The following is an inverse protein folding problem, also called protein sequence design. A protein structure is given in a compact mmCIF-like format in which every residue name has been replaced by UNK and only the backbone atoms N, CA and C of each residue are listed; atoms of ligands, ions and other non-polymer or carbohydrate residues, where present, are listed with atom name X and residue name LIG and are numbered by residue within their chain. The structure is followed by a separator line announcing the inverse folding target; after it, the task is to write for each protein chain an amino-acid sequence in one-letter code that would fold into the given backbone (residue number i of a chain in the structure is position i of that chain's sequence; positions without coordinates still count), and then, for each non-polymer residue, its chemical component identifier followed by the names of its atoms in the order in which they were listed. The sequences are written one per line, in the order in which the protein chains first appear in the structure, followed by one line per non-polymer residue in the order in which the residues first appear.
data_IF_478858749712
#
_entry.id   IF_478858749712
#
_cell.length_a   1.000
_cell.length_b   1.000
_cell.length_c   1.000
_cell.angle_alpha   90.00
_cell.angle_beta   90.00
_cell.angle_gamma   90.00
#
_symmetry.space_group_name_H-M   'P 1'
#
loop_
_entity.id
_entity.type
_entity.pdbx_description
1 polymer ?
#
# COMPACT_ATOMS: atom_id res chain seq x y z
N UNK A 1 29.95 -4.94 66.42
CA UNK A 1 28.84 -4.86 67.81
C UNK A 1 28.68 -3.23 67.90
N UNK A 2 26.82 -3.10 68.13
CA UNK A 2 25.68 -2.48 68.20
C UNK A 2 25.72 -1.12 66.97
N UNK A 3 25.07 -0.92 66.29
CA UNK A 3 23.65 0.12 66.11
C UNK A 3 23.60 1.61 66.71
N UNK A 4 23.56 2.74 65.58
CA UNK A 4 21.91 3.14 65.50
C UNK A 4 21.96 4.02 66.85
N UNK A 5 20.92 5.12 66.61
CA UNK A 5 20.15 5.53 65.36
C UNK A 5 20.16 6.95 65.58
N UNK A 6 19.61 7.92 64.55
CA UNK A 6 18.05 8.64 65.06
C UNK A 6 18.19 10.57 63.68
N UNK A 7 16.97 9.65 62.79
CA UNK A 7 15.59 9.70 62.62
C UNK A 7 15.30 11.53 62.39
N UNK A 8 15.37 12.15 61.40
CA UNK A 8 13.76 12.29 60.91
C UNK A 8 13.48 13.80 61.57
N UNK A 9 13.35 15.11 60.47
CA UNK A 9 12.42 15.95 60.72
C UNK A 9 12.23 16.73 58.93
N UNK A 10 10.54 16.20 59.18
CA UNK A 10 10.34 16.96 57.42
C UNK A 10 9.44 17.90 58.21
N UNK A 11 9.56 19.17 57.41
CA UNK A 11 8.37 20.38 57.40
C UNK A 11 9.52 21.10 55.89
N UNK A 12 8.84 21.66 54.59
CA UNK A 12 6.92 22.30 54.90
C UNK A 12 6.63 22.53 53.97
N UNK A 13 5.61 22.45 52.66
CA UNK A 13 5.16 22.92 51.73
C UNK A 13 4.84 24.43 51.44
N UNK A 14 4.85 24.52 50.85
CA UNK A 14 4.22 25.47 49.49
C UNK A 14 4.05 26.68 49.67
N UNK A 15 3.76 28.12 49.06
CA UNK A 15 3.61 28.30 47.61
C UNK A 15 4.15 29.40 46.96
N UNK A 16 4.35 29.92 45.57
CA UNK A 16 3.32 31.29 45.13
C UNK A 16 5.28 31.73 44.36
N UNK A 17 5.06 31.50 43.43
CA UNK A 17 4.75 32.43 41.93
C UNK A 17 5.68 33.74 41.36
N UNK A 18 5.99 33.64 40.21
CA UNK A 18 6.08 34.58 39.47
C UNK A 18 7.00 35.72 39.57
N UNK A 19 8.32 35.38 39.30
CA UNK A 19 9.22 36.75 38.96
C UNK A 19 9.40 36.07 37.75
N UNK A 20 8.89 37.32 36.15
CA UNK A 20 8.96 37.20 34.83
C UNK A 20 10.36 37.21 34.73
N UNK A 21 10.91 37.21 33.56
CA UNK A 21 11.75 37.46 32.50
C UNK A 21 11.11 37.16 31.37
N UNK A 22 11.12 37.73 30.37
CA UNK A 22 10.50 37.71 28.66
C UNK A 22 11.66 37.52 27.58
N UNK A 23 11.98 36.64 27.09
CA UNK A 23 12.60 36.92 25.43
C UNK A 23 12.00 35.79 24.88
N UNK A 24 11.41 36.94 24.13
CA UNK A 24 10.43 36.46 22.72
C UNK A 24 11.94 35.20 21.67
N UNK A 25 11.52 33.87 21.71
CA UNK A 25 12.16 33.54 20.99
C UNK A 25 11.57 32.03 20.17
N UNK A 26 10.51 32.29 19.05
CA UNK A 26 9.65 31.23 18.59
C UNK A 26 10.57 30.74 17.36
N UNK A 27 11.29 29.37 17.78
CA UNK A 27 12.28 28.67 16.92
C UNK A 27 11.02 27.38 16.95
N UNK A 28 10.43 27.85 15.57
CA UNK A 28 9.70 26.79 14.42
C UNK A 28 10.82 25.78 14.40
N UNK A 29 9.72 24.67 14.81
CA UNK A 29 10.71 23.22 14.92
C UNK A 29 9.72 22.88 13.29
N UNK A 30 10.45 23.24 12.21
CA UNK A 30 9.71 23.03 11.10
C UNK A 30 9.99 21.47 10.96
N UNK A 31 8.85 20.44 11.40
CA UNK A 31 9.10 19.39 10.97
C UNK A 31 9.30 19.35 9.59
N UNK A 32 10.63 18.59 9.15
CA UNK A 32 11.14 18.25 7.98
C UNK A 32 10.61 16.75 7.95
N UNK A 33 9.09 16.47 7.56
CA UNK A 33 8.88 15.56 7.05
C UNK A 33 9.10 15.15 5.71
N UNK A 34 10.49 14.99 4.77
CA UNK A 34 10.59 15.19 3.85
C UNK A 34 9.86 14.51 3.23
N UNK A 35 9.13 15.03 2.51
CA UNK A 35 8.28 14.04 1.37
C UNK A 35 9.22 13.14 0.48
N UNK A 36 10.19 12.31 0.22
CA UNK A 36 10.67 12.11 -0.51
C UNK A 36 10.27 11.56 -1.70
N UNK A 37 9.42 12.29 -2.46
CA UNK A 37 8.69 11.96 -3.69
C UNK A 37 9.58 10.60 -4.28
N UNK A 38 8.22 9.96 -4.88
CA UNK A 38 8.68 8.73 -5.70
C UNK A 38 9.55 8.40 -6.42
N UNK A 39 10.52 7.44 -5.52
CA UNK A 39 11.74 6.86 -5.83
C UNK A 39 11.34 6.03 -6.97
N UNK A 40 12.16 6.37 -8.15
CA UNK A 40 12.64 5.23 -9.66
C UNK A 40 13.28 4.27 -8.81
N UNK A 41 12.74 3.21 -9.73
CA UNK A 41 13.79 1.80 -9.60
C UNK A 41 12.93 0.60 -10.01
N UNK A 42 13.22 -0.64 -9.98
CA UNK A 42 12.58 -1.91 -9.50
C UNK A 42 12.09 -2.24 -8.34
N UNK A 43 10.95 -2.75 -8.46
CA UNK A 43 10.25 -3.33 -7.21
C UNK A 43 9.15 -3.69 -7.54
N UNK A 44 7.71 -3.97 -6.72
CA UNK A 44 6.76 -4.53 -6.52
C UNK A 44 5.60 -3.49 -6.55
N UNK A 45 4.61 -3.41 -7.91
CA UNK A 45 3.21 -2.85 -7.20
C UNK A 45 2.37 -3.46 -7.25
N UNK A 46 0.91 -3.05 -6.31
CA UNK A 46 -0.02 -3.55 -6.31
C UNK A 46 -1.16 -3.17 -7.75
N UNK A 47 -1.79 -4.14 -8.33
CA UNK A 47 -2.77 -3.91 -9.68
C UNK A 47 -4.02 -4.34 -8.82
N UNK A 48 -4.87 -3.52 -8.90
CA UNK A 48 -6.51 -3.77 -8.78
C UNK A 48 -7.49 -3.56 -9.45
N UNK A 49 -8.28 -4.60 -9.94
CA UNK A 49 -9.39 -4.58 -10.76
C UNK A 49 -10.48 -3.61 -10.39
N UNK A 50 -10.59 -3.07 -11.12
CA UNK A 50 -11.87 -1.57 -11.15
C UNK A 50 -12.66 -1.66 -11.95
N UNK A 51 -13.97 -1.43 -11.78
CA UNK A 51 -15.13 -2.19 -12.84
C UNK A 51 -16.24 -2.03 -12.17
N UNK A 52 -17.32 -1.73 -13.24
CA UNK A 52 -18.78 -1.53 -12.97
C UNK A 52 -19.29 -1.99 -12.28
N UNK A 53 -19.46 -3.57 -12.45
CA UNK A 53 -19.92 -4.47 -11.78
C UNK A 53 -19.99 -5.12 -10.26
N UNK A 54 -19.39 -4.57 -9.38
CA UNK A 54 -18.54 -5.09 -8.34
C UNK A 54 -17.68 -6.32 -8.01
N UNK A 55 -18.51 -7.27 -7.56
CA UNK A 55 -17.60 -8.47 -7.06
C UNK A 55 -17.31 -8.84 -8.66
N UNK A 56 -15.99 -9.70 -8.51
CA UNK A 56 -15.49 -10.08 -9.55
C UNK A 56 -14.78 -11.32 -9.12
N UNK A 57 -15.45 -12.70 -9.64
CA UNK A 57 -14.87 -13.75 -9.99
C UNK A 57 -13.70 -14.24 -10.70
N UNK A 58 -13.38 -14.04 -11.94
CA UNK A 58 -12.46 -14.02 -12.43
C UNK A 58 -11.95 -12.79 -13.35
N UNK A 59 -10.76 -12.63 -13.88
CA UNK A 59 -10.21 -11.66 -15.04
C UNK A 59 -9.33 -12.07 -16.19
N UNK A 60 -8.81 -12.31 -17.29
CA UNK A 60 -7.84 -12.51 -17.92
C UNK A 60 -7.00 -10.76 -18.48
N UNK A 61 -5.75 -10.41 -17.96
CA UNK A 61 -5.09 -8.95 -18.31
C UNK A 61 -4.08 -9.64 -18.89
N UNK A 62 -3.71 -8.40 -19.65
CA UNK A 62 -2.32 -8.56 -20.16
C UNK A 62 -1.44 -7.12 -20.18
N UNK A 63 -0.21 -7.48 -19.44
CA UNK A 63 0.15 -6.35 -18.98
C UNK A 63 1.48 -6.68 -19.89
N UNK A 64 1.88 -4.67 -20.96
CA UNK A 64 2.16 -4.42 -21.87
C UNK A 64 3.70 -3.92 -21.52
N UNK A 65 5.01 -4.24 -21.51
CA UNK A 65 6.09 -3.35 -21.18
C UNK A 65 6.74 -4.29 -20.95
N UNK A 66 8.67 -4.41 -21.25
CA UNK A 66 9.44 -4.62 -21.00
C UNK A 66 10.02 -4.92 -19.65
N UNK A 67 10.41 -6.11 -18.96
CA UNK A 67 11.02 -6.45 -17.71
C UNK A 67 10.18 -6.62 -16.92
N UNK A 68 9.07 -6.92 -17.11
CA UNK A 68 7.81 -7.17 -16.20
C UNK A 68 8.39 -8.58 -15.70
N UNK A 69 8.48 -8.44 -14.18
CA UNK A 69 8.73 -9.96 -13.59
C UNK A 69 7.39 -10.92 -13.18
N UNK A 70 7.65 -11.26 -12.11
CA UNK A 70 6.96 -12.48 -11.10
C UNK A 70 5.67 -11.39 -10.57
N UNK A 71 4.31 -12.38 -10.52
CA UNK A 71 3.11 -12.06 -10.36
C UNK A 71 2.78 -12.93 -8.86
N UNK A 72 1.95 -12.31 -8.18
CA UNK A 72 1.34 -13.21 -7.02
C UNK A 72 0.06 -12.66 -6.52
N UNK A 73 -1.03 -13.42 -6.28
CA UNK A 73 -2.19 -13.15 -5.76
C UNK A 73 -1.57 -12.67 -4.42
N UNK A 74 -2.92 -11.37 -4.48
CA UNK A 74 -3.58 -10.68 -2.72
C UNK A 74 -4.61 -11.23 -1.95
N UNK A 75 -5.07 -11.04 -1.21
CA UNK A 75 -6.18 -11.79 -0.62
C UNK A 75 -6.42 -13.00 -0.80
N UNK A 76 -7.74 -13.70 -1.46
CA UNK A 76 -8.03 -14.51 -1.76
C UNK A 76 -8.23 -14.70 -3.65
N UNK A 77 -7.44 -13.74 -4.68
CA UNK A 77 -6.84 -13.52 -5.77
C UNK A 77 -5.91 -14.62 -5.60
N UNK A 78 -6.49 -15.74 -6.67
CA UNK A 78 -5.05 -16.50 -7.32
C UNK A 78 -4.89 -16.49 -8.51
N UNK A 79 -3.43 -16.34 -8.80
CA UNK A 79 -2.84 -15.86 -10.32
C UNK A 79 -2.06 -16.81 -10.37
N UNK A 80 -2.14 -17.21 -11.93
CA UNK A 80 -1.85 -17.29 -12.98
C UNK A 80 -0.95 -16.86 -14.17
N UNK A 81 0.12 -16.63 -14.31
CA UNK A 81 0.92 -16.20 -15.38
C UNK A 81 1.84 -17.13 -16.58
N UNK A 82 1.76 -16.29 -18.01
CA UNK A 82 2.61 -16.53 -18.78
C UNK A 82 3.10 -16.01 -19.42
N UNK A 83 4.68 -15.41 -19.37
CA UNK A 83 5.43 -14.42 -20.22
C UNK A 83 5.18 -14.74 -21.36
N UNK A 84 5.47 -13.67 -22.40
CA UNK A 84 6.07 -13.87 -23.45
C UNK A 84 6.90 -12.19 -23.97
N UNK A 85 7.35 -12.25 -24.82
CA UNK A 85 8.35 -10.99 -25.18
C UNK A 85 8.27 -10.13 -24.61
N UNK A 86 7.37 -8.90 -24.96
CA UNK A 86 7.31 -7.73 -24.20
C UNK A 86 5.67 -7.57 -23.38
N UNK A 87 5.55 -8.34 -22.75
CA UNK A 87 3.92 -8.74 -22.59
C UNK A 87 4.07 -10.10 -21.30
N UNK A 88 2.79 -10.00 -20.43
CA UNK A 88 2.77 -10.67 -19.29
C UNK A 88 1.22 -11.09 -19.33
N UNK A 89 0.75 -12.52 -20.08
CA UNK A 89 -0.99 -12.48 -19.52
C UNK A 89 -1.16 -13.16 -17.81
N UNK A 90 -1.88 -12.77 -17.59
CA UNK A 90 -2.32 -12.85 -16.31
C UNK A 90 -3.51 -13.30 -16.01
N UNK A 91 -4.00 -14.21 -15.48
CA UNK A 91 -5.50 -14.67 -15.12
C UNK A 91 -5.74 -14.78 -13.66
N UNK A 92 -6.52 -13.76 -13.35
CA UNK A 92 -7.15 -13.84 -11.73
C UNK A 92 -8.01 -14.75 -11.67
N UNK A 93 -8.22 -15.46 -10.51
CA UNK A 93 -9.11 -15.81 -9.96
C UNK A 93 -10.26 -15.53 -8.35
N UNK A 94 -10.71 -15.32 -8.37
CA UNK A 94 -11.35 -15.15 -6.65
C UNK A 94 -12.63 -16.26 -6.87
N UNK A 95 -12.95 -17.65 -6.32
CA UNK A 95 -14.05 -17.88 -6.40
C UNK A 95 -14.96 -17.71 -5.29
N UNK A 96 -14.62 -17.08 -4.27
CA UNK A 96 -15.57 -16.18 -3.31
C UNK A 96 -16.22 -14.88 -3.84
N UNK A 97 -15.62 -14.83 -4.92
CA UNK A 97 -15.98 -13.14 -5.28
C UNK A 97 -15.17 -12.10 -4.59
N UNK A 98 -15.13 -11.05 -5.33
CA UNK A 98 -14.47 -9.69 -4.69
C UNK A 98 -14.00 -8.59 -5.18
N UNK A 99 -12.76 -8.24 -4.86
CA UNK A 99 -11.82 -7.39 -5.87
C UNK A 99 -11.15 -8.26 -6.00
N UNK A 100 -10.33 -8.21 -7.62
CA UNK A 100 -9.38 -9.26 -7.52
C UNK A 100 -7.96 -7.87 -7.66
N UNK A 101 -7.01 -8.26 -7.39
CA UNK A 101 -5.89 -7.82 -6.79
C UNK A 101 -4.40 -8.92 -6.80
N UNK A 102 -3.18 -8.46 -7.69
CA UNK A 102 -2.34 -8.99 -7.57
C UNK A 102 -0.75 -7.81 -7.52
N UNK A 103 0.15 -8.74 -7.09
CA UNK A 103 1.20 -7.96 -7.20
C UNK A 103 2.34 -8.17 -7.71
N UNK A 104 3.07 -7.48 -8.78
CA UNK A 104 3.89 -7.51 -10.16
C UNK A 104 5.00 -6.80 -9.58
N UNK A 105 6.08 -7.69 -10.08
CA UNK A 105 7.87 -6.75 -10.25
C UNK A 105 7.74 -5.92 -11.32
N UNK A 106 8.31 -4.90 -11.30
CA UNK A 106 8.52 -4.23 -12.35
C UNK A 106 9.95 -3.12 -12.46
N UNK A 107 10.34 -3.34 -13.85
CA UNK A 107 12.07 -2.47 -13.61
C UNK A 107 11.55 -1.01 -12.80
N UNK A 108 10.58 -0.36 -13.18
CA UNK A 108 10.74 1.03 -12.30
C UNK A 108 9.19 1.02 -11.96
N UNK A 109 9.09 1.21 -10.78
CA UNK A 109 7.93 1.60 -9.79
C UNK A 109 7.02 2.88 -10.16
N UNK A 110 7.81 3.96 -10.21
CA UNK A 110 7.36 5.14 -11.32
C UNK A 110 6.51 5.02 -12.57
N UNK A 111 6.75 4.10 -13.39
CA UNK A 111 6.30 3.47 -14.47
C UNK A 111 5.37 2.33 -14.67
N UNK A 112 3.58 2.36 -14.14
CA UNK A 112 2.90 1.28 -14.43
C UNK A 112 3.10 0.63 -15.97
N UNK A 113 3.12 -0.42 -16.20
CA UNK A 113 2.76 -1.53 -17.45
C UNK A 113 1.55 -0.58 -17.90
N UNK A 114 1.48 -0.92 -19.53
CA UNK A 114 -0.20 -0.38 -20.09
C UNK A 114 -0.41 -1.80 -20.18
N UNK A 115 -1.88 -1.55 -19.82
CA UNK A 115 -2.91 -2.77 -19.79
C UNK A 115 -3.70 -3.20 -21.07
N UNK A 116 -4.31 -4.29 -21.18
CA UNK A 116 -5.14 -4.74 -21.97
C UNK A 116 -5.84 -6.07 -20.94
N UNK A 117 -7.59 -5.43 -20.74
CA UNK A 117 -8.62 -6.56 -20.33
C UNK A 117 -9.02 -7.16 -21.33
N UNK A 118 -9.02 -8.64 -21.19
CA UNK A 118 -9.42 -9.02 -22.38
C UNK A 118 -10.87 -9.97 -22.10
N UNK A 119 -10.97 -10.54 -20.51
CA UNK A 119 -12.30 -10.96 -20.19
C UNK A 119 -12.72 -10.77 -18.95
N UNK A 120 -13.47 -10.63 -17.99
CA UNK A 120 -13.97 -10.42 -17.00
C UNK A 120 -15.24 -11.33 -16.51
N UNK A 121 -15.37 -12.23 -15.77
CA UNK A 121 -16.13 -13.22 -15.25
C UNK A 121 -16.90 -13.00 -13.82
N UNK A 122 -17.98 -12.80 -13.28
CA UNK A 122 -18.52 -12.67 -12.37
C UNK A 122 -18.04 -14.10 -11.29
N UNK A 123 -18.44 -14.28 -9.79
CA UNK A 123 -18.11 -15.29 -8.85
C UNK A 123 -19.45 -16.60 -9.49
N UNK A 124 -20.33 -16.16 -9.96
CA UNK A 124 -20.92 -17.33 -10.54
C UNK A 124 -20.62 -17.82 -11.78
N UNK A 125 -19.08 -17.59 -12.65
CA UNK A 125 -18.62 -17.80 -13.68
C UNK A 125 -19.65 -17.34 -14.80
N UNK A 126 -20.38 -16.42 -14.96
CA UNK A 126 -20.77 -16.02 -15.97
C UNK A 126 -19.56 -14.61 -16.39
N UNK A 127 -19.34 -14.73 -17.61
CA UNK A 127 -18.80 -13.67 -18.30
C UNK A 127 -19.28 -12.21 -18.39
N UNK A 128 -18.77 -11.25 -18.08
CA UNK A 128 -19.58 -9.92 -18.10
C UNK A 128 -19.68 -9.31 -19.69
N UNK A 129 -20.73 -8.89 -20.51
CA UNK A 129 -20.66 -8.50 -21.17
C UNK A 129 -20.25 -7.51 -22.53
N UNK A 130 -19.48 -6.83 -22.08
CA UNK A 130 -18.54 -6.06 -22.07
C UNK A 130 -17.53 -5.98 -20.87
N UNK A 131 -16.29 -5.30 -21.28
CA UNK A 131 -14.93 -4.81 -20.44
C UNK A 131 -15.17 -3.12 -20.62
N UNK A 132 -16.22 -2.71 -20.83
CA UNK A 132 -16.28 -1.20 -21.04
C UNK A 132 -16.30 -0.78 -19.34
N UNK A 133 -15.57 -0.09 -18.78
CA UNK A 133 -15.30 0.97 -17.66
C UNK A 133 -14.28 0.02 -16.51
N UNK A 134 -13.99 -1.25 -17.15
CA UNK A 134 -13.01 -1.65 -16.30
C UNK A 134 -11.31 -0.85 -16.30
N UNK A 135 -10.43 -1.05 -15.73
CA UNK A 135 -9.35 -0.22 -15.18
C UNK A 135 -9.01 -1.51 -14.33
N UNK A 136 -7.21 -1.54 -14.50
CA UNK A 136 -6.35 -1.77 -13.51
C UNK A 136 -6.01 -0.44 -12.97
N UNK A 137 -5.79 -0.23 -11.53
CA UNK A 137 -5.10 0.66 -10.67
C UNK A 137 -4.18 0.36 -10.25
N UNK A 138 -3.15 0.57 -9.90
CA UNK A 138 -1.60 0.58 -9.62
C UNK A 138 -1.37 1.22 -8.17
N UNK A 139 -1.36 1.09 -7.42
CA UNK A 139 0.07 1.22 -5.86
C UNK A 139 0.70 0.43 -5.57
N UNK A 140 1.77 1.40 -4.61
CA UNK A 140 2.78 0.73 -4.14
C UNK A 140 2.82 0.17 -3.02
#
# INVERSE_FOLDING_TARGET
MMTNPARTTRLRRRPAKCFALAFTGAALFLTACSDEGPVSGPGTITATLVGPNGSEGAAVVSLLGDGIGSVSGVGNTSVHARSGDSSLRVILIDQTGGTLSFEVAVPDTTQPPAVVIHEVAGPDDALRPSVDGYTLEFAR
#
